data_IF_198999302881
#
_entry.id   IF_198999302881
#
_cell.length_a   1.000
_cell.length_b   1.000
_cell.length_c   1.000
_cell.angle_alpha   90.00
_cell.angle_beta   90.00
_cell.angle_gamma   90.00
#
_symmetry.space_group_name_H-M   'P 1'
#
loop_
_entity.id
_entity.type
_entity.pdbx_description
1 polymer ?
#
# COMPACT_ATOMS: atom_id res chain seq x y z
N UNK A 1 -0.05 8.72 15.06
CA UNK A 1 1.18 8.13 14.48
C UNK A 1 0.62 6.50 13.94
N UNK A 2 0.23 6.42 12.74
CA UNK A 2 -0.31 5.26 12.57
C UNK A 2 -0.42 4.96 10.82
N UNK A 3 -0.48 3.63 10.49
CA UNK A 3 -0.43 2.85 9.37
C UNK A 3 -2.08 2.80 9.11
N UNK A 4 -2.48 2.83 7.69
CA UNK A 4 -4.27 2.25 7.64
C UNK A 4 -4.21 1.14 6.87
N UNK A 5 -3.25 1.26 5.52
CA UNK A 5 -3.24 0.20 4.43
C UNK A 5 -1.90 0.28 4.10
N UNK A 6 -1.41 -0.79 3.63
CA UNK A 6 -0.10 -1.26 2.68
C UNK A 6 -0.77 -1.87 1.63
N UNK A 7 0.24 -2.11 0.55
CA UNK A 7 -0.66 -2.27 -0.76
C UNK A 7 0.89 -2.52 -1.60
N UNK A 8 0.33 -3.06 -2.58
CA UNK A 8 1.21 -3.75 -4.16
C UNK A 8 0.47 -3.62 -4.91
N UNK A 9 0.38 -3.01 -6.48
CA UNK A 9 0.13 -2.74 -7.27
C UNK A 9 0.97 -2.90 -8.61
N UNK A 10 0.02 -3.70 -9.68
CA UNK A 10 1.01 -3.34 -10.81
C UNK A 10 0.09 -2.22 -11.93
N UNK A 11 1.08 -1.13 -12.34
CA UNK A 11 0.26 -0.59 -12.95
C UNK A 11 1.29 -0.96 -14.53
N UNK A 12 -0.44 -1.54 -15.42
CA UNK A 12 -0.20 -1.99 -16.45
C UNK A 12 -1.04 -0.42 -17.19
N UNK A 13 -0.96 -1.06 -18.63
CA UNK A 13 -1.56 -0.49 -19.71
C UNK A 13 -2.87 -0.83 -20.40
N UNK A 14 -4.29 -0.44 -20.17
CA UNK A 14 -4.50 0.63 -19.53
C UNK A 14 -4.99 0.53 -17.71
N UNK A 15 -4.67 -0.29 -16.93
CA UNK A 15 -5.45 -1.12 -15.79
C UNK A 15 -4.46 -0.81 -14.46
N UNK A 16 -5.02 -0.82 -13.22
CA UNK A 16 -4.07 -0.80 -12.07
C UNK A 16 -4.49 -2.61 -11.75
N UNK A 17 -3.83 -3.08 -11.13
CA UNK A 17 -3.98 -4.42 -10.74
C UNK A 17 -3.47 -4.52 -9.46
N UNK A 18 -4.55 -4.85 -8.43
CA UNK A 18 -4.07 -4.92 -7.04
C UNK A 18 -3.92 -6.46 -6.76
N UNK A 19 -2.15 -6.38 -6.28
CA UNK A 19 -1.54 -7.78 -6.15
C UNK A 19 -2.14 -8.22 -4.55
N UNK A 20 -1.57 -7.44 -4.08
CA UNK A 20 -1.54 -7.50 -2.44
C UNK A 20 -2.02 -6.36 -1.42
N UNK A 21 -3.13 -6.72 -0.53
CA UNK A 21 -2.89 -5.65 0.19
C UNK A 21 -3.17 -6.31 2.14
N UNK A 22 -2.29 -5.07 3.05
CA UNK A 22 -3.01 -5.31 4.33
C UNK A 22 -3.42 -3.81 4.78
N UNK A 23 -4.40 -4.05 6.01
CA UNK A 23 -5.33 -3.06 6.57
C UNK A 23 -4.87 -3.39 8.19
N UNK A 24 -4.56 -1.83 8.51
CA UNK A 24 -4.65 -2.39 10.33
C UNK A 24 -6.40 -1.01 10.30
N UNK A 25 -7.40 -1.43 10.26
CA UNK A 25 -8.48 -0.58 10.99
C UNK A 25 -9.53 -0.66 11.64
N UNK A 26 -8.71 -1.33 13.14
CA UNK A 26 -9.46 -1.80 13.89
C UNK A 26 -9.28 -0.61 15.05
N UNK A 27 -9.04 0.36 14.61
CA UNK A 27 -9.58 1.89 14.80
C UNK A 27 -10.85 2.30 14.73
N UNK A 28 -11.04 1.82 13.98
CA UNK A 28 -12.96 2.49 13.25
C UNK A 28 -13.51 1.36 14.08
N UNK A 29 -14.86 1.73 14.09
CA UNK A 29 -16.30 1.08 14.36
C UNK A 29 -16.72 0.06 13.65
N UNK A 30 -16.34 -1.30 14.23
CA UNK A 30 -16.86 -2.60 13.98
C UNK A 30 -16.96 -2.69 12.78
N UNK A 31 -18.18 -1.55 12.49
CA UNK A 31 -19.34 -1.95 11.26
C UNK A 31 -18.94 -1.23 10.27
N UNK A 32 -18.39 -0.20 10.26
CA UNK A 32 -17.29 0.33 9.33
C UNK A 32 -16.21 0.25 8.69
N UNK A 33 -15.81 -0.70 9.18
CA UNK A 33 -14.42 -1.45 8.57
C UNK A 33 -14.13 -2.11 7.38
N UNK A 34 -15.22 -2.43 6.93
CA UNK A 34 -15.45 -2.65 5.50
C UNK A 34 -14.82 -2.38 4.74
N UNK A 35 -16.06 -0.84 4.81
CA UNK A 35 -15.78 0.36 4.14
C UNK A 35 -14.47 0.96 4.09
N UNK A 36 -14.46 0.95 5.12
CA UNK A 36 -12.83 1.76 5.32
C UNK A 36 -11.93 0.88 4.36
N UNK A 37 -12.38 -0.87 4.49
CA UNK A 37 -11.13 -1.24 3.90
C UNK A 37 -11.90 -1.72 2.19
N UNK A 38 -12.21 -1.36 1.62
CA UNK A 38 -12.74 -0.88 0.07
C UNK A 38 -12.17 0.58 -0.25
N UNK A 39 -12.57 1.62 0.25
CA UNK A 39 -12.33 2.99 0.54
C UNK A 39 -10.50 2.92 0.42
N UNK A 40 -9.72 2.65 1.52
CA UNK A 40 -8.09 2.63 0.91
C UNK A 40 -8.06 1.47 -0.21
N UNK A 41 -8.51 0.65 -0.65
CA UNK A 41 -8.14 -0.21 -1.72
C UNK A 41 -8.23 0.90 -2.70
N UNK A 42 -9.51 1.30 -2.66
CA UNK A 42 -9.95 2.11 -4.62
C UNK A 42 -9.05 3.84 -4.30
N UNK A 43 -8.75 4.19 -3.13
CA UNK A 43 -7.73 5.00 -3.34
C UNK A 43 -6.33 5.06 -3.19
N UNK A 44 -6.12 3.61 -3.05
CA UNK A 44 -4.67 3.21 -3.59
C UNK A 44 -4.24 3.08 -5.55
N UNK A 45 -5.74 2.20 -5.58
CA UNK A 45 -5.71 2.03 -7.01
C UNK A 45 -5.31 3.48 -7.63
N UNK A 46 -6.93 4.07 -7.19
CA UNK A 46 -6.52 5.74 -7.93
C UNK A 46 -5.52 5.98 -8.01
N UNK A 47 -4.81 6.18 -6.84
CA UNK A 47 -3.55 7.25 -6.47
C UNK A 47 -2.50 6.48 -7.57
N UNK A 48 -2.39 5.33 -7.92
CA UNK A 48 -1.53 4.57 -8.78
C UNK A 48 -1.83 4.20 -10.38
N UNK A 49 -3.57 4.60 -10.21
CA UNK A 49 -3.25 5.20 -11.91
C UNK A 49 -3.19 6.38 -12.29
N UNK A 50 -3.08 7.15 -11.49
CA UNK A 50 -2.96 8.71 -11.77
C UNK A 50 -1.50 8.63 -11.40
N UNK A 51 -0.19 8.49 -10.60
CA UNK A 51 1.14 8.73 -10.67
C UNK A 51 1.70 7.88 -12.04
N UNK A 52 2.55 8.57 -12.38
CA UNK A 52 3.53 8.12 -13.70
C UNK A 52 4.34 7.24 -13.17
N UNK A 53 5.18 6.57 -14.10
CA UNK A 53 5.98 5.46 -13.78
C UNK A 53 7.44 6.10 -13.44
N UNK A 54 8.02 5.67 -12.48
CA UNK A 54 9.12 6.01 -11.88
C UNK A 54 8.91 7.08 -10.85
N UNK A 55 7.68 7.38 -10.57
CA UNK A 55 7.64 8.62 -9.81
C UNK A 55 7.38 8.30 -8.39
N UNK A 56 7.37 9.17 -7.41
CA UNK A 56 7.26 9.20 -5.65
C UNK A 56 6.72 10.49 -5.80
N UNK A 57 5.03 10.14 -5.08
CA UNK A 57 4.46 10.95 -4.46
C UNK A 57 3.54 11.23 -3.15
N UNK A 58 3.29 12.23 -2.48
CA UNK A 58 2.45 11.94 -1.35
C UNK A 58 1.13 12.78 -1.95
N UNK A 59 0.23 12.05 -1.33
CA UNK A 59 -0.93 12.59 -1.59
C UNK A 59 -1.98 12.66 -0.64
N UNK A 60 -2.92 14.34 -0.12
CA UNK A 60 -3.77 14.18 1.23
C UNK A 60 -4.79 14.08 0.28
N UNK A 61 -5.61 12.85 1.23
CA UNK A 61 -6.93 12.31 1.02
C UNK A 61 -8.01 12.75 2.58
N UNK A 62 -8.57 13.62 2.59
CA UNK A 62 -9.15 14.15 4.00
C UNK A 62 -8.10 14.13 4.90
N UNK A 63 -8.35 13.22 6.00
CA UNK A 63 -7.13 13.51 6.84
C UNK A 63 -6.20 12.41 6.90
N UNK A 64 -6.34 11.93 5.67
CA UNK A 64 -5.26 10.68 5.63
C UNK A 64 -4.08 11.13 4.79
N UNK A 65 -3.19 10.37 4.67
CA UNK A 65 -1.98 10.97 3.70
C UNK A 65 -1.16 9.82 3.42
N UNK A 66 -1.74 9.98 1.88
CA UNK A 66 -1.36 8.29 1.03
C UNK A 66 0.40 8.51 -0.04
N UNK A 67 0.75 7.55 0.56
CA UNK A 67 2.32 7.95 0.07
C UNK A 67 2.31 7.05 -1.06
N UNK A 68 2.80 7.30 -2.63
CA UNK A 68 3.14 6.35 -3.94
C UNK A 68 4.25 5.89 -4.19
N UNK A 69 4.95 5.01 -4.56
CA UNK A 69 6.19 4.41 -5.13
C UNK A 69 5.77 3.72 -6.15
N UNK A 70 5.87 4.42 -8.00
CA UNK A 70 5.28 3.60 -8.95
C UNK A 70 6.70 3.52 -9.74
N UNK A 71 7.11 2.19 -9.58
CA UNK A 71 8.55 1.93 -9.84
C UNK A 71 8.75 1.74 -11.52
N UNK A 72 9.78 1.86 -12.83
CA UNK A 72 9.70 2.20 -13.45
C UNK A 72 9.31 0.31 -14.60
N UNK A 73 9.13 -0.71 -13.96
CA UNK A 73 9.08 -1.64 -14.53
C UNK A 73 7.08 -1.83 -14.27
N UNK A 74 6.32 -0.82 -13.78
CA UNK A 74 4.90 -0.92 -13.25
C UNK A 74 4.52 -1.47 -12.20
N UNK A 75 5.40 -1.73 -11.19
CA UNK A 75 5.26 -2.62 -9.90
C UNK A 75 5.23 -0.91 -8.74
N UNK A 76 4.32 -1.06 -8.16
CA UNK A 76 3.49 0.24 -7.67
C UNK A 76 3.44 -0.89 -6.02
N UNK A 77 4.08 0.51 -5.12
CA UNK A 77 3.25 0.30 -4.02
C UNK A 77 2.91 1.57 -3.30
N UNK A 78 1.74 1.80 -2.46
CA UNK A 78 0.76 2.62 -2.28
C UNK A 78 0.78 2.28 -0.14
N UNK A 79 1.15 3.40 0.64
CA UNK A 79 0.76 3.30 2.08
C UNK A 79 0.52 4.54 2.80
N UNK A 80 -0.92 4.09 3.54
CA UNK A 80 -2.17 4.90 3.65
C UNK A 80 -1.74 5.52 5.48
N UNK A 81 -1.20 6.32 5.61
CA UNK A 81 -1.01 6.69 6.92
C UNK A 81 -1.81 8.33 7.75
N UNK A 82 -1.40 8.41 9.07
CA UNK A 82 -1.93 9.60 8.97
C UNK A 82 -1.38 10.55 8.77
N UNK A 83 -1.24 12.14 8.94
CA UNK A 83 -0.34 13.19 8.49
C UNK A 83 0.92 13.20 9.42
N UNK A 84 0.52 12.36 10.56
CA UNK A 84 1.97 12.58 11.17
C UNK A 84 3.26 11.64 11.35
N UNK A 85 2.67 10.85 10.20
CA UNK A 85 3.51 9.70 10.31
C UNK A 85 4.52 10.09 8.82
N UNK A 86 5.75 9.88 9.57
CA UNK A 86 6.92 10.26 8.94
C UNK A 86 7.61 9.70 7.58
N UNK A 87 7.02 10.63 6.51
CA UNK A 87 7.28 10.24 4.79
C UNK A 87 8.66 9.56 4.67
N UNK A 88 9.57 9.95 5.54
CA UNK A 88 10.32 8.95 5.21
C UNK A 88 11.02 7.75 5.47
N UNK A 89 9.33 7.38 6.52
CA UNK A 89 9.80 5.77 7.43
C UNK A 89 8.70 5.82 6.06
N UNK A 90 7.68 5.77 5.41
CA UNK A 90 6.75 5.38 4.68
C UNK A 90 7.39 5.21 3.30
N UNK A 91 8.37 5.88 2.55
CA UNK A 91 9.14 5.64 1.55
C UNK A 91 10.16 4.53 1.27
N UNK A 92 10.98 4.27 2.77
CA UNK A 92 11.77 3.28 2.99
C UNK A 92 10.62 2.03 3.32
N UNK A 93 9.40 1.79 3.82
CA UNK A 93 8.95 1.00 3.73
C UNK A 93 8.59 0.34 2.21
N UNK A 94 7.96 1.40 1.60
CA UNK A 94 7.51 1.14 0.30
C UNK A 94 8.46 0.64 -0.40
N UNK A 95 10.02 1.00 -0.17
CA UNK A 95 11.23 0.25 -1.34
C UNK A 95 11.32 -1.22 -0.58
N UNK A 96 11.65 -1.01 0.64
CA UNK A 96 11.83 -2.59 1.04
C UNK A 96 11.03 -3.93 0.38
N UNK A 97 9.69 -3.16 0.84
CA UNK A 97 8.30 -4.10 -0.01
C UNK A 97 8.13 -4.23 -1.22
N UNK A 98 8.73 -3.73 -1.75
CA UNK A 98 8.57 -3.82 -3.12
C UNK A 98 9.85 -4.31 -3.84
N UNK A 99 11.01 -4.52 -3.45
CA UNK A 99 12.31 -4.89 -3.52
C UNK A 99 11.90 -6.78 -3.17
N UNK A 100 11.50 -6.64 -2.28
CA UNK A 100 11.13 -8.07 -1.21
C UNK A 100 10.13 -9.03 -1.91
N UNK A 101 8.88 -8.07 -2.69
CA UNK A 101 7.85 -8.64 -3.26
C UNK A 101 8.21 -9.14 -4.90
N UNK A 102 8.98 -8.55 -5.70
CA UNK A 102 10.13 -8.59 -6.88
C UNK A 102 10.81 -9.74 -6.93
N UNK A 103 10.95 -10.39 -5.89
CA UNK A 103 12.29 -11.61 -5.57
C UNK A 103 11.31 -12.46 -5.61
N UNK A 104 10.15 -13.01 -4.78
CA UNK A 104 9.42 -13.32 -4.67
C UNK A 104 7.84 -13.90 -5.73
N UNK A 105 7.55 -12.75 -6.00
CA UNK A 105 6.47 -13.31 -7.18
C UNK A 105 7.05 -12.27 -9.00
N UNK A 106 7.14 -13.17 -9.39
CA UNK A 106 7.45 -13.48 -10.60
C UNK A 106 7.00 -12.47 -11.56
N UNK A 107 7.25 -11.60 -12.50
CA UNK A 107 7.27 -10.34 -13.05
C UNK A 107 5.94 -10.72 -14.04
N UNK A 108 6.04 -11.93 -14.80
CA UNK A 108 5.10 -12.78 -15.38
C UNK A 108 3.80 -12.24 -14.58
N UNK A 109 3.77 -13.04 -13.47
CA UNK A 109 2.21 -12.95 -12.51
C UNK A 109 1.51 -11.36 -12.64
N UNK A 110 2.51 -10.60 -12.51
CA UNK A 110 1.65 -9.30 -12.43
C UNK A 110 0.46 -8.54 -12.95
N UNK A 111 0.37 -9.10 -14.48
CA UNK A 111 -0.41 -7.87 -15.29
C UNK A 111 -2.01 -9.29 -15.12
N UNK A 112 -1.97 -10.47 -15.05
CA UNK A 112 -3.07 -11.48 -14.53
C UNK A 112 -3.21 -11.34 -12.85
N UNK A 113 -2.36 -10.89 -12.22
CA UNK A 113 -2.52 -10.98 -10.32
C UNK A 113 -3.76 -10.47 -9.75
N UNK A 114 -3.64 -10.93 -8.80
CA UNK A 114 -4.59 -10.95 -7.95
C UNK A 114 -4.54 -11.00 -6.29
N UNK A 115 -5.46 -10.31 -5.26
CA UNK A 115 -5.27 -10.53 -4.40
C UNK A 115 -5.15 -12.18 -3.83
N UNK A 116 -5.93 -13.00 -4.29
CA UNK A 116 -6.37 -14.64 -4.50
C UNK A 116 -5.24 -15.49 -5.15
N UNK A 117 -4.84 -15.05 -6.08
CA UNK A 117 -3.36 -15.65 -6.67
C UNK A 117 -2.22 -15.34 -6.50
N UNK A 118 -1.82 -14.23 -6.08
CA UNK A 118 -0.51 -13.89 -5.77
C UNK A 118 -0.50 -14.47 -3.97
N UNK A 119 0.53 -15.55 -3.32
CA UNK A 119 1.12 -15.85 -3.14
C UNK A 119 2.07 -14.77 -2.15
N UNK A 120 2.13 -13.69 -1.43
CA UNK A 120 2.98 -12.85 -0.89
C UNK A 120 2.11 -13.14 0.60
N UNK A 121 2.62 -13.00 1.62
CA UNK A 121 2.28 -13.14 3.02
C UNK A 121 2.83 -12.31 3.91
N UNK A 122 3.92 -11.34 3.34
CA UNK A 122 5.08 -10.54 4.26
C UNK A 122 3.95 -9.19 4.72
N UNK A 123 3.20 -9.02 3.77
CA UNK A 123 2.50 -7.80 3.68
C UNK A 123 1.73 -7.25 5.37
N UNK A 124 1.25 -8.35 5.72
CA UNK A 124 0.74 -8.18 7.30
C UNK A 124 1.71 -7.66 8.18
N UNK A 125 2.90 -8.37 8.40
CA UNK A 125 3.91 -8.59 9.27
C UNK A 125 4.83 -7.39 8.84
N UNK A 126 4.79 -6.54 7.59
CA UNK A 126 5.23 -5.12 7.52
C UNK A 126 4.38 -3.98 8.36
N UNK A 127 3.17 -4.47 7.76
CA UNK A 127 2.39 -3.45 8.33
C UNK A 127 2.22 -3.18 10.21
N UNK A 128 2.64 -4.28 10.77
CA UNK A 128 2.75 -4.52 11.84
C UNK A 128 3.74 -4.07 12.79
N UNK A 129 4.84 -4.37 12.25
CA UNK A 129 6.23 -3.79 12.47
C UNK A 129 6.49 -2.57 12.37
N UNK A 130 5.60 -1.79 11.20
CA UNK A 130 5.86 -0.44 11.27
C UNK A 130 4.67 0.56 11.76
N UNK A 131 4.01 0.05 12.46
CA UNK A 131 3.40 0.21 13.44
C UNK A 131 4.39 1.27 14.85
N UNK A 132 3.88 2.63 15.03
CA UNK A 132 4.63 2.64 16.42
C UNK A 132 3.73 2.73 17.80
N UNK A 133 4.43 1.91 17.99
CA UNK A 133 3.83 1.61 19.58
C UNK A 133 4.16 2.66 20.48
N UNK A 134 3.38 3.64 20.58
CA UNK A 134 3.34 4.44 21.66
C UNK A 134 3.71 3.85 23.02
N UNK A 135 4.89 3.81 23.78
CA UNK A 135 5.03 3.61 25.22
C UNK A 135 4.19 4.03 26.05
N UNK A 136 3.79 3.16 26.37
CA UNK A 136 2.59 4.07 27.49
C UNK A 136 1.26 4.64 27.47
N UNK A 137 0.56 4.03 27.64
CA UNK A 137 -0.98 3.88 27.67
C UNK A 137 -1.54 3.39 28.64
#
# INVERSE_FOLDING_TARGET
MRLYSLSVLYKGDPKVHLLKAAYDVSTFNFFQRSSVQEFMTFTSQLIAERSALGSRASVKEQEYLCHVYVRSDGLAGVVIADNEYPQRVCFTLLDKVLDEFSRQVSKMDWPSGSPATISYSALDGYLSKYQVRTPGA
#
